data_IF_630119835557
#
_entry.id   IF_630119835557
#
_cell.length_a   1.000
_cell.length_b   1.000
_cell.length_c   1.000
_cell.angle_alpha   90.00
_cell.angle_beta   90.00
_cell.angle_gamma   90.00
#
_symmetry.space_group_name_H-M   'P 1'
#
loop_
_entity.id
_entity.type
_entity.pdbx_description
1 polymer ?
#
# COMPACT_ATOMS: atom_id res chain seq x y z
N UNK A 1 -14.60 5.03 -17.63
CA UNK A 1 -15.19 6.06 -17.25
C UNK A 1 -15.21 5.44 -15.62
N UNK A 2 -14.74 5.47 -14.51
CA UNK A 2 -14.79 4.67 -13.14
C UNK A 2 -15.93 5.35 -11.90
N UNK A 3 -17.10 5.87 -12.85
CA UNK A 3 -18.50 6.73 -12.38
C UNK A 3 -19.35 5.56 -11.71
N UNK A 4 -19.51 4.56 -11.77
CA UNK A 4 -20.58 3.50 -11.09
C UNK A 4 -20.68 3.02 -9.64
N UNK A 5 -19.44 2.75 -9.30
CA UNK A 5 -19.52 1.71 -7.68
C UNK A 5 -19.21 2.40 -6.95
N UNK A 6 -18.67 3.59 -6.93
CA UNK A 6 -17.91 4.73 -5.46
C UNK A 6 -19.59 5.15 -5.05
N UNK A 7 -20.30 4.62 -4.60
CA UNK A 7 -21.53 4.79 -3.63
C UNK A 7 -20.37 6.26 -3.31
N UNK A 8 -21.01 7.12 -2.80
CA UNK A 8 -20.78 8.30 -2.01
C UNK A 8 -20.48 8.00 -0.74
N UNK A 9 -19.06 7.63 -0.12
CA UNK A 9 -18.28 7.88 0.59
C UNK A 9 -18.32 8.85 1.61
N UNK A 10 -19.17 8.78 2.73
CA UNK A 10 -19.83 10.15 3.65
C UNK A 10 -18.20 10.15 3.84
N UNK A 11 -18.54 11.90 4.41
CA UNK A 11 -17.05 12.53 4.84
C UNK A 11 -15.88 11.57 5.96
N UNK A 12 -14.97 12.02 5.32
CA UNK A 12 -13.91 11.52 5.96
C UNK A 12 -13.77 11.36 7.59
N UNK A 13 -13.70 10.63 8.42
CA UNK A 13 -14.62 10.74 9.80
C UNK A 13 -13.40 11.01 11.04
N UNK A 14 -12.95 11.77 11.37
CA UNK A 14 -11.88 12.62 12.42
C UNK A 14 -12.72 12.39 13.63
N UNK A 15 -12.40 11.88 14.32
CA UNK A 15 -12.61 11.76 15.93
C UNK A 15 -11.90 12.22 17.13
N UNK A 16 -11.85 13.08 17.95
CA UNK A 16 -11.40 13.62 19.01
C UNK A 16 -10.56 12.47 20.15
N UNK A 17 -9.39 12.45 20.13
CA UNK A 17 -8.38 11.12 20.49
C UNK A 17 -8.38 11.26 22.25
N UNK A 18 -8.70 10.27 22.90
CA UNK A 18 -8.18 10.26 24.40
C UNK A 18 -7.82 9.55 25.21
N UNK A 19 -6.65 9.48 26.30
CA UNK A 19 -6.28 8.79 26.97
C UNK A 19 -5.87 6.90 27.12
N UNK A 20 -7.53 6.99 26.86
CA UNK A 20 -8.33 5.14 26.93
C UNK A 20 -7.69 4.63 25.72
N UNK A 21 -7.39 5.28 24.28
CA UNK A 21 -7.19 5.08 23.06
C UNK A 21 -6.44 4.83 22.94
N UNK A 22 -4.98 4.96 23.85
CA UNK A 22 -3.84 4.78 23.59
C UNK A 22 -3.35 3.41 24.79
N UNK A 23 -4.53 2.53 25.62
CA UNK A 23 -4.35 1.30 25.90
C UNK A 23 -4.54 0.02 25.04
N UNK A 24 -5.15 0.61 23.32
CA UNK A 24 -4.68 -0.06 22.58
C UNK A 24 -2.93 -0.33 21.87
N UNK A 25 -2.14 0.72 22.33
CA UNK A 25 -1.08 0.34 21.67
C UNK A 25 -0.02 -0.57 22.98
N UNK A 26 1.49 -0.74 22.29
CA UNK A 26 2.42 -1.39 23.19
C UNK A 26 2.60 -0.31 24.36
N UNK A 27 2.91 -0.89 25.32
CA UNK A 27 3.48 -0.19 26.07
C UNK A 27 4.50 0.76 26.29
N UNK A 28 5.24 0.22 25.27
CA UNK A 28 6.61 1.13 24.99
C UNK A 28 6.39 1.97 24.12
N UNK A 29 5.43 2.06 23.43
CA UNK A 29 5.09 3.09 22.04
C UNK A 29 3.66 3.69 22.98
N UNK A 30 3.29 3.90 23.72
CA UNK A 30 2.04 4.51 24.41
C UNK A 30 2.62 5.36 25.15
N UNK A 31 3.50 5.81 25.33
CA UNK A 31 4.16 7.77 26.16
C UNK A 31 4.41 7.99 24.86
N UNK A 32 5.70 7.37 23.81
CA UNK A 32 5.92 8.15 22.59
C UNK A 32 5.05 8.54 21.97
N UNK A 33 3.65 7.77 21.63
CA UNK A 33 2.66 8.28 20.68
C UNK A 33 2.20 9.06 21.94
N UNK A 34 1.84 9.61 22.79
CA UNK A 34 1.35 10.84 23.85
C UNK A 34 1.72 11.65 23.24
N UNK A 35 3.17 12.12 24.06
CA UNK A 35 3.86 12.90 23.70
C UNK A 35 4.23 13.63 22.06
N UNK A 36 3.84 12.78 21.17
CA UNK A 36 3.61 13.69 19.77
C UNK A 36 2.68 13.40 19.22
N UNK A 37 1.32 13.77 20.12
CA UNK A 37 0.12 14.18 19.74
C UNK A 37 -0.22 15.08 20.42
N UNK A 38 0.53 15.30 21.44
CA UNK A 38 0.60 16.39 22.62
C UNK A 38 1.43 17.67 21.51
N UNK A 39 2.92 17.59 21.28
CA UNK A 39 3.62 18.41 21.02
C UNK A 39 3.29 19.10 19.54
N UNK A 40 3.02 18.10 18.84
CA UNK A 40 2.23 18.30 17.25
C UNK A 40 0.35 19.48 17.68
N UNK A 41 0.39 19.55 18.59
CA UNK A 41 -1.25 19.84 18.97
C UNK A 41 -2.62 18.94 18.38
N UNK A 42 -2.02 17.52 18.11
CA UNK A 42 -3.00 16.78 17.09
C UNK A 42 -4.09 16.52 17.94
N UNK A 43 -5.49 17.13 17.74
CA UNK A 43 -6.80 16.97 18.44
C UNK A 43 -7.40 15.99 18.13
N UNK A 44 -7.46 15.56 17.03
CA UNK A 44 -8.22 14.59 16.23
C UNK A 44 -7.48 14.00 15.47
N UNK A 45 -7.43 12.44 15.46
CA UNK A 45 -7.21 10.99 14.86
C UNK A 45 -8.64 10.94 13.71
N UNK A 46 -7.83 9.78 12.48
CA UNK A 46 -8.73 9.57 11.64
C UNK A 46 -9.22 8.08 11.96
N UNK A 47 -10.92 7.74 12.23
CA UNK A 47 -11.25 6.74 12.03
C UNK A 47 -11.56 6.25 10.41
N UNK A 48 -10.89 4.93 10.21
CA UNK A 48 -10.94 4.90 8.66
C UNK A 48 -11.68 3.41 8.95
N UNK A 49 -13.06 2.87 7.89
CA UNK A 49 -13.34 1.44 7.73
C UNK A 49 -12.48 1.42 6.35
N UNK A 50 -11.81 -0.15 6.89
CA UNK A 50 -11.28 -0.94 5.79
C UNK A 50 -11.82 -1.90 4.78
N UNK A 51 -11.76 -2.35 3.83
CA UNK A 51 -12.11 -3.22 3.05
C UNK A 51 -12.81 -4.47 3.58
N UNK A 52 -12.39 -5.20 4.86
CA UNK A 52 -13.56 -5.96 5.48
C UNK A 52 -14.88 -5.33 6.17
N UNK A 53 -14.88 -4.70 6.13
CA UNK A 53 -15.79 -3.25 6.78
C UNK A 53 -15.84 -3.18 8.18
N UNK A 54 -14.81 -2.98 8.43
CA UNK A 54 -14.53 -3.06 10.07
C UNK A 54 -14.04 -1.52 10.07
N UNK A 55 -14.13 -0.88 11.14
CA UNK A 55 -13.73 0.63 11.43
C UNK A 55 -12.27 0.35 12.85
N UNK A 56 -11.39 1.08 12.03
CA UNK A 56 -10.58 0.89 13.13
C UNK A 56 -10.44 2.70 13.31
N UNK A 57 -9.93 3.24 14.71
CA UNK A 57 -9.48 4.52 15.23
C UNK A 57 -7.79 3.88 14.42
N UNK A 58 -7.10 5.13 13.87
CA UNK A 58 -5.92 4.84 13.66
C UNK A 58 -5.13 5.91 14.41
N UNK A 59 -4.10 5.68 15.66
CA UNK A 59 -3.25 6.00 16.60
C UNK A 59 -1.59 6.46 15.32
N UNK A 60 -1.39 6.95 15.80
CA UNK A 60 0.68 6.94 15.34
C UNK A 60 0.98 5.81 15.96
N UNK A 61 2.12 5.60 14.99
CA UNK A 61 2.80 4.21 15.33
C UNK A 61 4.15 4.85 15.11
N UNK A 62 4.97 4.40 15.57
CA UNK A 62 6.42 4.16 16.23
C UNK A 62 7.43 3.05 15.52
N UNK A 63 8.06 3.50 14.10
CA UNK A 63 8.93 3.14 13.46
C UNK A 63 10.54 2.78 14.09
N UNK A 64 11.15 1.98 14.31
CA UNK A 64 12.31 1.92 14.82
C UNK A 64 13.05 1.83 13.48
N UNK A 65 13.84 2.21 12.59
CA UNK A 65 14.84 1.87 11.71
C UNK A 65 15.84 1.84 12.42
N UNK A 66 16.55 0.82 12.24
CA UNK A 66 17.94 0.17 11.79
C UNK A 66 18.39 0.87 10.76
N UNK A 67 19.39 2.32 10.65
CA UNK A 67 20.07 2.63 9.37
C UNK A 67 21.15 1.98 9.33
N UNK A 68 22.08 2.06 10.35
CA UNK A 68 23.53 1.05 10.18
C UNK A 68 23.45 0.07 11.26
N UNK A 69 24.26 -0.40 11.36
CA UNK A 69 25.35 -1.00 12.83
C UNK A 69 24.89 -0.86 13.95
N UNK A 70 25.74 1.10 14.13
CA UNK A 70 25.65 2.05 15.44
C UNK A 70 23.90 2.22 15.33
N UNK A 71 23.59 2.99 14.12
CA UNK A 71 22.64 4.21 14.39
C UNK A 71 21.33 3.71 13.96
N UNK A 72 20.18 4.18 15.00
CA UNK A 72 19.10 3.48 14.64
C UNK A 72 18.44 5.26 14.80
N UNK A 73 17.13 5.35 14.14
CA UNK A 73 16.32 6.01 13.85
C UNK A 73 14.96 5.76 14.22
N UNK A 74 14.35 7.12 15.18
CA UNK A 74 12.67 6.54 15.77
C UNK A 74 12.23 7.60 14.62
N UNK A 75 11.14 7.05 14.25
CA UNK A 75 10.02 7.80 13.09
C UNK A 75 8.59 7.67 14.04
N UNK A 76 7.76 9.15 14.56
CA UNK A 76 6.58 8.40 14.95
C UNK A 76 5.88 9.34 13.93
N UNK A 77 4.21 8.68 13.17
CA UNK A 77 3.59 9.12 12.50
C UNK A 77 2.59 8.16 11.90
N UNK A 78 1.27 9.05 11.53
CA UNK A 78 -0.23 8.18 11.22
C UNK A 78 0.33 7.80 10.08
N UNK A 79 0.17 5.77 10.17
CA UNK A 79 0.68 4.78 9.43
C UNK A 79 -0.40 4.67 8.47
N UNK A 80 -0.97 6.22 7.52
CA UNK A 80 -1.89 6.40 6.60
C UNK A 80 -0.72 7.19 4.93
N UNK A 81 -1.20 6.29 4.02
CA UNK A 81 -0.49 7.01 2.90
C UNK A 81 -1.85 7.08 1.89
N UNK A 82 -1.96 8.02 1.15
CA UNK A 82 -3.14 8.44 -0.17
C UNK A 82 -2.30 7.23 -0.83
N UNK A 83 -3.60 6.26 -1.19
CA UNK A 83 -3.59 4.75 -1.47
C UNK A 83 -4.41 4.85 -3.43
N UNK A 84 -4.70 6.12 -4.35
CA UNK A 84 -5.86 6.53 -5.19
C UNK A 84 -4.40 5.63 -6.08
N UNK A 85 -3.74 6.12 -5.97
CA UNK A 85 -2.55 5.51 -7.42
C UNK A 85 -1.01 5.23 -6.65
N UNK A 86 -0.81 3.96 -7.09
CA UNK A 86 0.37 3.63 -6.64
C UNK A 86 1.47 2.96 -7.82
N UNK A 87 2.64 3.26 -7.47
CA UNK A 87 3.48 2.38 -8.13
C UNK A 87 3.61 1.22 -8.38
N UNK A 88 3.71 0.57 -9.20
CA UNK A 88 3.66 -1.15 -9.65
C UNK A 88 4.76 -1.91 -8.75
N UNK A 89 5.87 -1.23 -8.33
CA UNK A 89 7.23 -1.77 -7.38
C UNK A 89 6.93 -2.09 -6.09
N UNK A 90 5.74 -1.90 -5.84
CA UNK A 90 5.28 -2.60 -4.08
C UNK A 90 4.22 -4.18 -4.21
N UNK A 91 5.44 -5.11 -3.83
CA UNK A 91 5.02 -6.20 -4.17
C UNK A 91 3.76 -6.26 -2.53
N UNK A 92 2.55 -5.98 -2.86
CA UNK A 92 1.80 -6.50 -1.88
C UNK A 92 0.33 -7.41 -3.00
N UNK A 93 -0.40 -7.92 -2.35
CA UNK A 93 -1.72 -8.36 -3.18
C UNK A 93 -2.71 -7.13 -2.74
N UNK A 94 -3.32 -7.21 -4.10
CA UNK A 94 -4.62 -6.07 -3.65
C UNK A 94 -5.53 -6.78 -4.07
N UNK A 95 -6.96 -6.57 -3.16
CA UNK A 95 -8.44 -6.92 -3.87
C UNK A 95 -8.82 -6.05 -4.38
N UNK A 96 -8.83 -4.78 -5.08
CA UNK A 96 -9.43 -3.74 -6.15
C UNK A 96 -8.26 -3.51 -6.18
N UNK A 97 -7.91 -3.22 -7.77
CA UNK A 97 -6.69 -2.52 -8.68
C UNK A 97 -7.23 -1.97 -10.03
N UNK A 98 -6.88 -0.47 -10.42
CA UNK A 98 -7.26 -0.55 -11.79
C UNK A 98 -6.06 -0.04 -12.14
N UNK A 99 -5.31 -0.43 -13.05
CA UNK A 99 -4.52 -0.53 -13.76
C UNK A 99 -4.25 0.51 -15.11
N UNK A 100 -3.74 1.02 -15.37
CA UNK A 100 -3.57 1.78 -16.91
C UNK A 100 -2.55 2.25 -17.43
N UNK A 101 -2.68 1.16 -18.44
CA UNK A 101 -1.00 0.99 -19.51
C UNK A 101 -1.32 2.03 -21.10
N UNK A 102 -2.09 3.25 -20.45
CA UNK A 102 -2.21 3.62 -21.97
C UNK A 102 -0.49 4.57 -22.24
N UNK A 103 0.28 5.04 -21.13
CA UNK A 103 1.17 5.75 -21.32
C UNK A 103 2.60 4.80 -20.89
N UNK A 104 2.64 3.35 -21.31
CA UNK A 104 3.69 2.29 -21.16
C UNK A 104 4.09 2.14 -21.97
N UNK A 105 5.64 2.35 -22.00
CA UNK A 105 6.74 2.02 -22.85
C UNK A 105 6.47 0.17 -23.35
N UNK A 106 6.58 0.33 -24.55
CA UNK A 106 6.72 -1.25 -25.37
C UNK A 106 7.75 -1.99 -25.29
N UNK A 107 8.90 -1.75 -24.40
CA UNK A 107 10.15 -2.38 -23.90
C UNK A 107 9.77 -2.51 -22.09
N UNK A 108 9.18 -2.52 -21.44
CA UNK A 108 9.20 -2.94 -19.90
C UNK A 108 8.69 -4.53 -19.72
N UNK A 109 9.85 -4.96 -20.16
CA UNK A 109 9.52 -6.45 -19.86
C UNK A 109 8.95 -6.94 -18.48
N UNK A 110 8.22 -7.39 -18.24
CA UNK A 110 8.14 -8.06 -16.95
C UNK A 110 6.84 -7.20 -16.70
N UNK A 111 6.49 -5.77 -16.79
CA UNK A 111 5.56 -4.78 -15.99
C UNK A 111 4.17 -5.34 -15.78
N UNK A 112 3.74 -6.05 -17.16
CA UNK A 112 2.40 -6.04 -16.94
C UNK A 112 2.20 -7.44 -16.01
N UNK A 113 3.16 -8.37 -16.24
CA UNK A 113 2.90 -9.64 -15.61
C UNK A 113 3.04 -8.83 -13.77
N UNK A 114 4.05 -8.02 -13.43
CA UNK A 114 3.75 -7.81 -12.88
C UNK A 114 2.61 -6.57 -11.88
N UNK A 115 2.41 -5.83 -12.81
CA UNK A 115 0.91 -5.61 -12.70
C UNK A 115 -0.23 -6.20 -12.19
N UNK A 116 -0.35 -6.94 -12.96
CA UNK A 116 -1.54 -7.88 -12.91
C UNK A 116 -1.34 -8.95 -12.09
N UNK A 117 -0.15 -9.33 -11.52
CA UNK A 117 0.06 -10.80 -10.51
C UNK A 117 -0.34 -10.04 -9.05
N UNK A 118 -0.82 -8.52 -9.23
CA UNK A 118 -1.01 -7.73 -7.89
C UNK A 118 -2.33 -8.18 -7.30
N UNK A 119 -3.24 -8.50 -8.38
CA UNK A 119 -4.80 -8.41 -8.27
C UNK A 119 -5.05 -9.80 -7.32
N UNK A 120 -5.51 -9.82 -6.35
CA UNK A 120 -6.47 -11.16 -6.10
C UNK A 120 -7.46 -12.15 -6.70
N UNK A 121 -8.21 -10.79 -7.53
CA UNK A 121 -8.98 -11.95 -8.20
C UNK A 121 -9.37 -10.91 -9.81
N UNK A 122 -9.93 -11.66 -10.31
CA UNK A 122 -10.25 -11.40 -11.45
C UNK A 122 -11.17 -10.09 -11.50
N UNK A 123 -12.10 -10.46 -10.63
CA UNK A 123 -13.01 -9.45 -10.50
C UNK A 123 -12.91 -8.05 -9.94
N UNK A 124 -11.99 -8.14 -8.89
CA UNK A 124 -11.55 -6.34 -8.64
C UNK A 124 -10.56 -5.82 -9.44
N UNK A 125 -10.67 -6.49 -10.61
CA UNK A 125 -10.16 -5.79 -11.77
C UNK A 125 -10.31 -5.30 -12.81
N UNK A 126 -9.55 -3.72 -13.21
CA UNK A 126 -9.86 -2.91 -14.11
C UNK A 126 -8.68 -2.59 -15.20
N UNK A 127 -9.15 -2.51 -16.17
CA UNK A 127 -7.44 -3.13 -17.09
C UNK A 127 -8.09 -1.55 -18.64
N UNK A 128 -7.13 -0.74 -18.56
CA UNK A 128 -7.28 0.11 -19.49
C UNK A 128 -5.77 0.28 -20.47
N UNK A 129 -5.99 0.47 -21.79
CA UNK A 129 -4.94 1.10 -22.04
C UNK A 129 -4.14 -0.19 -22.57
N UNK A 130 -4.66 -1.35 -22.62
CA UNK A 130 -3.89 -2.64 -22.86
C UNK A 130 -3.68 -3.20 -24.43
N UNK A 131 -2.32 -3.18 -24.53
CA UNK A 131 -1.93 -3.58 -25.95
C UNK A 131 -0.53 -5.10 -25.66
N UNK A 132 -1.28 -5.83 -26.72
CA UNK A 132 -0.80 -6.81 -26.47
C UNK A 132 0.62 -6.83 -26.72
N UNK A 133 1.16 -5.86 -27.46
CA UNK A 133 2.83 -5.75 -27.69
C UNK A 133 3.62 -5.42 -26.27
N UNK A 134 2.54 -5.28 -25.01
CA UNK A 134 3.45 -4.71 -24.13
C UNK A 134 3.69 -5.84 -23.31
N UNK A 135 2.85 -7.41 -23.73
CA UNK A 135 3.06 -8.20 -22.98
C UNK A 135 5.17 -8.92 -23.54
N UNK A 136 5.76 -8.42 -22.98
CA UNK A 136 6.82 -9.56 -23.17
C UNK A 136 7.86 -9.83 -21.71
N UNK A 137 9.21 -10.86 -22.36
CA UNK A 137 10.05 -11.41 -20.90
C UNK A 137 11.34 -10.64 -21.89
N UNK A 138 12.35 -10.71 -20.96
CA UNK A 138 13.73 -10.14 -21.14
C UNK A 138 14.42 -11.85 -21.58
N UNK A 139 14.99 -11.64 -22.77
CA UNK A 139 15.61 -12.67 -23.60
C UNK A 139 16.80 -13.25 -23.03
N UNK A 140 17.05 -12.67 -21.90
CA UNK A 140 18.45 -12.85 -20.88
C UNK A 140 18.12 -13.73 -19.85
N UNK A 141 16.70 -13.76 -19.49
CA UNK A 141 15.72 -14.26 -18.40
C UNK A 141 15.25 -15.46 -18.85
N UNK A 142 14.67 -15.48 -20.67
CA UNK A 142 14.17 -16.51 -20.90
C UNK A 142 15.41 -17.80 -20.96
N UNK A 143 16.43 -17.17 -21.62
CA UNK A 143 18.02 -18.25 -21.73
C UNK A 143 18.22 -18.55 -20.01
N UNK A 144 18.31 -18.01 -19.49
CA UNK A 144 18.67 -18.17 -17.91
C UNK A 144 17.29 -19.26 -17.19
N UNK A 145 16.40 -19.20 -17.58
CA UNK A 145 14.97 -20.26 -17.29
C UNK A 145 15.41 -21.63 -18.41
N UNK A 146 15.40 -21.48 -19.18
CA UNK A 146 15.95 -22.33 -20.19
C UNK A 146 17.05 -23.45 -19.75
N UNK A 147 18.14 -22.73 -19.45
CA UNK A 147 19.26 -23.29 -18.73
C UNK A 147 19.02 -23.96 -17.33
N UNK A 148 18.09 -24.11 -16.56
CA UNK A 148 17.71 -24.51 -15.76
C UNK A 148 16.66 -25.40 -15.56
N UNK A 149 15.72 -25.43 -16.39
CA UNK A 149 14.76 -26.63 -17.22
C UNK A 149 15.91 -27.91 -18.16
N UNK A 150 16.93 -27.57 -18.36
CA UNK A 150 17.80 -28.71 -19.26
C UNK A 150 18.57 -29.60 -18.44
N UNK A 151 18.26 -29.52 -16.91
CA UNK A 151 19.01 -30.29 -16.10
C UNK A 151 18.61 -31.54 -15.29
N UNK A 152 17.39 -31.23 -15.89
CA UNK A 152 16.32 -32.41 -15.00
C UNK A 152 16.08 -33.54 -16.12
#
# INVERSE_FOLDING_TARGET
MISRHFKSYKRRSFIKWGEEMLDICRKDAKTQIRNFLLENQIKKVPKVRFADGREHVILPHVWNLRVTSKLRVYVCQIPLILAWALTTHKGMTLDFLCIDFADTWKNAAGLVYVAMSRAKNEEGMEICGFRKDMVCANKRVEKFYEGLVGDA
#
